data_IF_591807936613
#
_entry.id   IF_591807936613
#
_cell.length_a   1.000
_cell.length_b   1.000
_cell.length_c   1.000
_cell.angle_alpha   90.00
_cell.angle_beta   90.00
_cell.angle_gamma   90.00
#
_symmetry.space_group_name_H-M   'P 1'
#
loop_
_entity.id
_entity.type
_entity.pdbx_description
1 polymer ?
#
# COMPACT_ATOMS: atom_id res chain seq x y z
N UNK A 1 14.80 31.87 -29.89
CA UNK A 1 14.32 31.12 -30.72
C UNK A 1 13.68 29.57 -30.31
N UNK A 2 12.75 29.20 -30.92
CA UNK A 2 11.71 28.00 -31.00
C UNK A 2 12.95 26.71 -30.65
N UNK A 3 12.56 25.59 -29.81
CA UNK A 3 13.50 25.03 -29.65
C UNK A 3 13.71 23.66 -30.70
N UNK A 4 12.97 23.78 -32.25
CA UNK A 4 12.92 23.56 -33.19
C UNK A 4 14.16 24.30 -33.86
N UNK A 5 14.34 25.59 -33.65
CA UNK A 5 14.98 26.60 -34.52
C UNK A 5 16.43 26.32 -34.07
N UNK A 6 16.35 26.15 -32.96
CA UNK A 6 17.96 25.83 -32.05
C UNK A 6 18.76 24.39 -32.37
N UNK A 7 17.65 23.18 -32.49
CA UNK A 7 18.20 21.89 -32.77
C UNK A 7 18.74 22.27 -34.34
N UNK A 8 17.77 23.24 -35.50
CA UNK A 8 18.62 22.96 -37.12
C UNK A 8 19.49 23.76 -36.82
N UNK A 9 20.18 24.76 -36.52
CA UNK A 9 21.01 26.01 -36.24
C UNK A 9 22.39 24.60 -35.26
N UNK A 10 22.46 23.86 -34.66
CA UNK A 10 23.08 23.35 -34.28
C UNK A 10 23.67 22.05 -35.24
N UNK A 11 22.68 21.65 -35.76
CA UNK A 11 22.82 19.98 -36.49
C UNK A 11 23.64 21.14 -37.84
N UNK A 12 23.09 22.03 -38.46
CA UNK A 12 23.95 22.78 -39.30
C UNK A 12 24.69 23.18 -39.32
N UNK A 13 25.62 23.52 -37.92
CA UNK A 13 26.96 23.67 -37.82
C UNK A 13 27.89 22.65 -37.65
N UNK A 14 27.10 21.37 -36.84
CA UNK A 14 27.96 20.34 -36.89
C UNK A 14 28.49 19.78 -38.27
N UNK A 15 27.10 19.63 -38.81
CA UNK A 15 27.58 19.61 -40.64
C UNK A 15 28.41 19.89 -41.17
N UNK A 16 28.36 21.28 -41.57
CA UNK A 16 29.55 22.33 -42.03
C UNK A 16 30.79 22.05 -41.45
N UNK A 17 30.83 21.68 -39.85
CA UNK A 17 32.22 21.97 -39.80
C UNK A 17 32.73 20.42 -40.14
N UNK A 18 31.89 19.20 -40.00
CA UNK A 18 32.53 18.14 -40.76
C UNK A 18 32.19 17.90 -42.06
N UNK A 19 31.64 18.53 -42.67
CA UNK A 19 31.88 18.60 -44.52
C UNK A 19 33.55 19.02 -44.68
N UNK A 20 34.00 20.55 -43.91
CA UNK A 20 35.13 21.17 -43.71
C UNK A 20 36.42 20.33 -43.41
N UNK A 21 36.18 19.29 -42.71
CA UNK A 21 37.02 18.15 -42.31
C UNK A 21 37.49 18.61 -40.81
N UNK A 22 36.98 19.73 -39.87
CA UNK A 22 37.13 19.28 -38.75
C UNK A 22 37.39 18.59 -37.60
N UNK A 23 38.54 18.65 -37.18
CA UNK A 23 38.78 17.45 -36.10
C UNK A 23 37.15 17.30 -34.81
N UNK A 24 36.68 15.87 -34.73
CA UNK A 24 35.96 15.87 -33.37
C UNK A 24 35.49 17.26 -32.41
N UNK A 25 36.50 17.31 -31.59
CA UNK A 25 36.67 17.55 -30.67
C UNK A 25 36.36 19.58 -30.80
N UNK A 26 36.73 19.75 -31.53
CA UNK A 26 36.74 20.98 -32.16
C UNK A 26 35.53 21.78 -33.05
N UNK A 27 34.79 20.41 -33.49
CA UNK A 27 33.20 20.35 -34.38
C UNK A 27 32.34 20.60 -33.04
N UNK A 28 32.63 19.63 -31.90
CA UNK A 28 31.51 19.48 -31.11
C UNK A 28 31.82 20.92 -29.82
N UNK A 29 32.95 21.91 -29.93
CA UNK A 29 33.01 23.08 -29.06
C UNK A 29 31.99 23.97 -29.27
N UNK A 30 32.62 24.05 -31.29
CA UNK A 30 31.69 25.20 -31.58
C UNK A 30 30.35 24.97 -31.61
N UNK A 31 29.78 23.58 -32.11
CA UNK A 31 28.30 23.20 -31.82
C UNK A 31 27.70 23.66 -30.43
N UNK A 32 28.37 23.25 -29.61
CA UNK A 32 28.06 23.61 -28.03
C UNK A 32 27.94 25.25 -27.62
N UNK A 33 29.11 25.82 -28.98
CA UNK A 33 28.95 27.88 -28.31
C UNK A 33 27.80 27.89 -29.23
N UNK A 34 27.47 27.41 -30.26
CA UNK A 34 26.23 27.89 -31.59
C UNK A 34 25.32 27.57 -30.71
N UNK A 35 24.93 26.50 -29.58
CA UNK A 35 23.94 26.00 -28.88
C UNK A 35 23.93 26.77 -27.57
N UNK A 36 25.03 26.67 -26.52
CA UNK A 36 24.80 28.10 -26.12
C UNK A 36 24.55 29.90 -26.26
N UNK A 37 24.86 30.13 -27.36
CA UNK A 37 24.85 31.06 -27.65
C UNK A 37 23.38 31.63 -28.38
N UNK A 38 22.58 30.52 -29.09
CA UNK A 38 21.18 30.08 -29.29
C UNK A 38 20.14 30.55 -28.30
N UNK A 39 20.33 30.37 -27.05
CA UNK A 39 19.59 30.38 -26.02
C UNK A 39 19.47 28.60 -25.30
N UNK A 40 20.35 27.81 -25.69
CA UNK A 40 20.70 26.56 -24.99
C UNK A 40 21.37 26.59 -23.35
N UNK A 41 22.04 27.55 -23.34
CA UNK A 41 21.77 27.93 -22.17
C UNK A 41 20.92 27.78 -20.80
N UNK A 42 19.68 28.54 -21.55
CA UNK A 42 18.50 28.39 -20.19
C UNK A 42 18.56 26.49 -20.18
N UNK A 43 18.67 25.85 -21.24
CA UNK A 43 18.55 24.17 -21.04
C UNK A 43 19.96 23.21 -20.24
N UNK A 44 20.67 24.61 -20.32
CA UNK A 44 21.74 23.84 -19.13
C UNK A 44 21.77 24.15 -17.91
N UNK A 45 21.56 25.55 -17.82
CA UNK A 45 20.89 25.93 -16.26
C UNK A 45 19.54 25.47 -15.85
N UNK A 46 18.69 25.04 -16.58
CA UNK A 46 17.38 24.16 -16.12
C UNK A 46 18.13 22.31 -15.82
N UNK A 47 18.76 22.04 -16.74
CA UNK A 47 19.52 20.35 -16.46
C UNK A 47 20.40 20.42 -14.86
N UNK A 48 21.07 21.58 -14.68
CA UNK A 48 21.95 22.23 -13.70
C UNK A 48 21.16 22.51 -12.47
N UNK A 49 19.71 22.92 -12.50
CA UNK A 49 19.35 23.22 -11.70
C UNK A 49 18.47 21.80 -11.14
N UNK A 50 18.04 21.38 -12.12
CA UNK A 50 17.32 19.98 -11.98
C UNK A 50 17.79 18.90 -11.40
N UNK A 51 19.50 18.85 -11.54
CA UNK A 51 20.43 17.16 -11.76
C UNK A 51 20.16 17.37 -9.96
N UNK A 52 20.38 17.66 -9.04
CA UNK A 52 20.44 17.57 -7.34
C UNK A 52 18.73 16.44 -7.33
N UNK A 53 17.74 16.75 -7.52
CA UNK A 53 16.56 16.16 -7.61
C UNK A 53 16.31 15.22 -8.68
N UNK A 54 16.98 15.18 -10.04
CA UNK A 54 16.56 13.52 -11.00
C UNK A 54 17.52 12.69 -10.33
N UNK A 55 18.83 13.31 -9.95
CA UNK A 55 20.29 12.66 -9.10
C UNK A 55 19.39 11.62 -7.93
N UNK A 56 18.54 12.29 -7.00
CA UNK A 56 17.90 11.96 -6.09
C UNK A 56 16.82 11.00 -6.24
N UNK A 57 16.13 11.32 -7.45
CA UNK A 57 15.27 10.19 -7.92
C UNK A 57 16.03 9.45 -8.52
N UNK A 58 16.81 9.16 -9.10
CA UNK A 58 17.43 7.73 -10.08
C UNK A 58 17.90 7.14 -8.63
N UNK A 59 18.37 7.86 -7.65
CA UNK A 59 19.30 6.78 -6.82
C UNK A 59 18.26 6.34 -5.63
N UNK A 60 16.90 6.86 -5.62
CA UNK A 60 15.79 6.01 -5.06
C UNK A 60 15.28 4.75 -5.76
N UNK A 61 15.21 5.02 -7.11
CA UNK A 61 14.48 3.87 -7.85
C UNK A 61 15.91 2.73 -8.14
N UNK A 62 17.05 2.69 -8.27
CA UNK A 62 18.08 2.25 -8.24
C UNK A 62 18.58 1.23 -6.81
N UNK A 63 18.26 2.26 -5.75
CA UNK A 63 17.53 1.57 -4.47
C UNK A 63 16.68 0.43 -4.13
N UNK A 64 15.56 0.76 -4.78
CA UNK A 64 14.24 0.42 -4.55
C UNK A 64 14.45 -0.79 -5.58
N UNK A 65 15.23 -0.54 -6.84
CA UNK A 65 15.12 -1.84 -8.10
C UNK A 65 16.64 -2.80 -7.35
N UNK A 66 17.02 -2.04 -6.84
CA UNK A 66 18.09 -3.38 -5.75
C UNK A 66 17.52 -3.73 -5.30
N UNK A 67 17.06 -3.47 -4.03
CA UNK A 67 16.23 -4.40 -3.03
C UNK A 67 15.51 -5.38 -3.50
N UNK A 68 14.39 -4.71 -4.16
CA UNK A 68 13.25 -5.83 -4.88
C UNK A 68 13.90 -6.80 -5.73
N UNK A 69 15.12 -6.61 -6.31
CA UNK A 69 16.17 -7.93 -6.56
C UNK A 69 16.45 -8.94 -5.89
N UNK A 70 17.23 -8.71 -3.99
CA UNK A 70 17.84 -9.38 -3.55
C UNK A 70 16.38 -10.40 -3.02
N UNK A 71 15.39 -9.36 -2.80
CA UNK A 71 14.21 -10.08 -2.20
C UNK A 71 13.87 -11.18 -3.16
N UNK A 72 13.32 -10.62 -4.47
CA UNK A 72 13.00 -12.01 -5.31
C UNK A 72 13.92 -13.25 -5.55
N UNK A 73 15.21 -12.68 -5.58
CA UNK A 73 16.41 -13.95 -5.27
C UNK A 73 15.89 -15.12 -3.92
N UNK A 74 15.87 -14.16 -2.83
CA UNK A 74 15.81 -14.86 -1.41
C UNK A 74 14.44 -15.73 -1.42
N UNK A 75 13.44 -15.18 -2.73
CA UNK A 75 11.56 -15.87 -2.90
C UNK A 75 11.18 -15.05 -1.34
N UNK A 76 11.65 -14.12 -1.44
CA UNK A 76 10.90 -13.77 -0.40
C UNK A 76 9.30 -12.93 -0.20
N UNK A 77 8.27 -12.86 0.54
CA UNK A 77 7.10 -12.68 0.21
C UNK A 77 6.88 -11.33 2.13
N UNK A 78 5.79 -10.45 1.55
CA UNK A 78 5.63 -9.49 2.59
C UNK A 78 5.18 -10.04 3.80
N UNK A 79 4.68 -10.97 4.22
CA UNK A 79 5.10 -11.73 5.83
C UNK A 79 6.14 -12.05 6.25
N UNK A 80 7.28 -12.61 5.96
CA UNK A 80 8.59 -12.85 5.36
C UNK A 80 9.23 -11.77 5.88
N UNK A 81 9.18 -10.27 4.86
CA UNK A 81 9.76 -9.40 5.23
C UNK A 81 9.43 -8.41 6.63
N UNK A 82 8.13 -9.04 6.75
CA UNK A 82 7.52 -8.49 8.07
C UNK A 82 8.13 -9.13 9.57
N UNK A 83 8.53 -10.62 8.99
CA UNK A 83 8.92 -11.19 10.22
C UNK A 83 10.33 -11.03 10.39
N UNK A 84 11.35 -10.36 9.79
CA UNK A 84 12.28 -9.94 9.89
C UNK A 84 12.66 -8.77 10.34
N UNK A 85 11.26 -7.76 10.74
CA UNK A 85 10.93 -6.59 11.37
C UNK A 85 10.55 -6.64 12.60
N UNK A 86 9.88 -7.90 12.46
CA UNK A 86 9.54 -8.35 14.10
C UNK A 86 10.58 -8.67 15.06
N UNK A 87 11.74 -9.35 14.40
CA UNK A 87 12.48 -10.08 15.32
C UNK A 87 13.50 -8.97 15.28
N UNK A 88 14.07 -7.91 14.56
CA UNK A 88 14.41 -6.95 14.99
C UNK A 88 14.13 -5.66 16.31
N UNK A 89 12.29 -5.70 15.99
CA UNK A 89 11.84 -4.59 17.01
C UNK A 89 10.73 -5.27 17.47
N UNK A 90 10.09 -5.97 18.54
CA UNK A 90 9.45 -6.88 19.15
C UNK A 90 8.55 -6.28 19.71
N UNK A 91 9.03 -5.17 21.01
CA UNK A 91 8.23 -4.15 21.63
C UNK A 91 7.96 -3.25 21.01
N UNK A 92 8.68 -2.53 19.73
CA UNK A 92 8.18 -1.58 18.91
C UNK A 92 6.69 -1.53 18.60
N UNK A 93 6.15 -0.17 19.32
CA UNK A 93 4.60 0.19 18.63
C UNK A 93 4.91 0.01 17.14
N UNK A 94 3.66 -0.69 16.62
CA UNK A 94 3.74 -1.21 15.03
C UNK A 94 2.25 -0.03 14.97
N UNK A 95 1.18 -0.14 15.48
CA UNK A 95 -0.03 0.23 15.07
C UNK A 95 -0.60 1.32 16.37
N UNK A 96 -0.74 2.27 16.49
CA UNK A 96 -1.49 3.18 17.24
C UNK A 96 -3.43 3.44 17.03
N UNK A 97 -4.40 2.55 17.55
CA UNK A 97 -5.51 3.09 16.88
C UNK A 97 -6.46 4.33 17.41
N UNK A 98 -6.46 5.12 16.79
CA UNK A 98 -7.13 6.72 17.28
C UNK A 98 -8.17 6.09 17.93
N UNK A 99 -9.35 5.45 17.79
CA UNK A 99 -10.55 5.52 17.97
C UNK A 99 -10.49 4.89 19.56
N UNK A 100 -9.63 4.43 20.26
CA UNK A 100 -9.62 3.62 21.15
C UNK A 100 -8.20 3.77 22.10
N UNK A 101 -7.29 4.80 21.39
CA UNK A 101 -5.88 4.82 21.73
C UNK A 101 -4.85 3.63 21.95
N UNK A 102 -5.41 2.43 21.40
CA UNK A 102 -4.82 1.17 21.75
C UNK A 102 -4.06 1.14 20.85
N UNK A 103 -2.43 0.47 21.27
CA UNK A 103 -1.60 0.35 21.12
C UNK A 103 -1.13 -1.35 20.21
N UNK A 104 -0.82 -1.55 19.60
CA UNK A 104 -0.12 -2.53 18.98
C UNK A 104 1.50 -2.74 18.75
N UNK A 105 2.07 -3.38 19.59
CA UNK A 105 3.67 -3.82 19.36
C UNK A 105 3.63 -4.81 17.87
N UNK A 106 5.06 -4.83 17.47
CA UNK A 106 5.02 -5.79 16.51
C UNK A 106 5.15 -7.22 16.49
N UNK A 107 5.19 -7.67 18.01
CA UNK A 107 5.20 -9.27 18.70
C UNK A 107 3.23 -9.08 18.54
N UNK A 108 2.81 -7.70 18.42
CA UNK A 108 1.36 -8.68 18.69
C UNK A 108 0.53 -8.54 17.77
N UNK A 109 0.83 -7.82 16.29
CA UNK A 109 0.29 -7.71 15.21
C UNK A 109 1.39 -9.05 14.48
N UNK A 110 2.37 -9.89 14.63
CA UNK A 110 2.70 -10.80 14.80
C UNK A 110 1.93 -12.32 15.07
N UNK A 111 1.57 -12.05 16.45
CA UNK A 111 0.82 -13.02 16.45
C UNK A 111 -0.51 -13.43 16.27
N UNK A 112 -1.16 -11.76 16.70
CA UNK A 112 -2.65 -11.51 15.56
C UNK A 112 -2.76 -12.14 14.24
N UNK A 113 -1.52 -12.08 13.22
CA UNK A 113 -1.82 -12.06 12.01
C UNK A 113 -1.37 -14.05 11.74
N UNK A 114 -0.67 -14.54 13.00
CA UNK A 114 -0.25 -16.15 13.04
C UNK A 114 -1.59 -16.98 13.66
N UNK A 115 -2.43 -15.96 14.24
CA UNK A 115 -3.37 -16.73 14.90
C UNK A 115 -4.36 -16.89 13.74
N UNK A 116 -4.85 -15.58 12.95
CA UNK A 116 -5.19 -15.38 11.88
C UNK A 116 -5.18 -16.32 10.71
N UNK A 117 -3.40 -16.65 10.45
CA UNK A 117 -3.10 -18.23 9.78
C UNK A 117 -3.68 -19.15 9.55
N UNK A 118 -3.36 -19.53 11.07
CA UNK A 118 -3.49 -21.24 11.30
C UNK A 118 -5.20 -20.99 11.90
N UNK A 119 -6.08 -20.24 11.77
CA UNK A 119 -7.16 -20.19 12.02
C UNK A 119 -7.87 -20.19 10.60
N UNK A 120 -7.43 -19.68 9.39
CA UNK A 120 -7.97 -20.12 8.25
C UNK A 120 -7.70 -21.33 7.44
N UNK A 121 -6.12 -21.30 7.81
CA UNK A 121 -5.92 -23.01 7.40
C UNK A 121 -6.70 -24.50 8.31
N UNK A 122 -7.25 -24.25 9.35
CA UNK A 122 -7.81 -25.09 10.01
C UNK A 122 -9.47 -25.04 9.86
N UNK A 123 -9.99 -23.99 8.98
CA UNK A 123 -11.30 -23.93 8.25
C UNK A 123 -11.31 -24.74 7.27
N UNK A 124 -10.17 -25.08 6.36
CA UNK A 124 -10.07 -25.49 5.10
C UNK A 124 -9.80 -24.90 4.05
N UNK A 125 -9.20 -23.96 4.05
CA UNK A 125 -8.46 -22.51 3.47
C UNK A 125 -7.23 -22.77 2.96
N UNK A 126 -6.79 -22.75 1.61
CA UNK A 126 -5.75 -23.25 0.76
C UNK A 126 -4.97 -22.08 0.31
N UNK A 127 -4.06 -22.10 -0.79
CA UNK A 127 -3.05 -22.21 -1.41
C UNK A 127 -3.92 -20.88 -2.42
N UNK A 128 -4.36 -19.99 -2.37
CA UNK A 128 -5.00 -19.02 -3.66
C UNK A 128 -6.55 -19.01 -3.80
N UNK A 129 -7.27 -19.42 -2.42
CA UNK A 129 -8.43 -19.27 -1.79
C UNK A 129 -8.74 -17.84 -1.25
N UNK A 130 -9.70 -17.01 -1.95
CA UNK A 130 -9.70 -16.19 -1.10
C UNK A 130 -10.73 -15.89 -0.52
N UNK A 131 -10.71 -14.42 0.19
CA UNK A 131 -11.48 -13.83 1.44
C UNK A 131 -11.82 -12.54 1.57
N UNK A 132 -13.12 -12.25 1.04
CA UNK A 132 -13.44 -10.83 1.41
C UNK A 132 -13.15 -10.17 2.54
N UNK A 133 -12.57 -8.70 3.02
CA UNK A 133 -12.56 -8.23 4.29
C UNK A 133 -12.98 -7.15 3.76
N UNK A 134 -14.31 -6.73 4.70
CA UNK A 134 -15.25 -5.83 4.46
C UNK A 134 -15.43 -5.14 5.77
N UNK A 135 -14.54 -3.88 6.16
CA UNK A 135 -14.20 -3.75 7.40
C UNK A 135 -13.78 -2.51 7.49
N UNK A 136 -14.12 -1.12 8.37
CA UNK A 136 -13.39 -0.41 8.21
C UNK A 136 -11.85 -0.27 8.62
N UNK A 137 -11.11 1.15 9.04
CA UNK A 137 -10.10 1.17 8.77
C UNK A 137 -9.12 0.86 10.54
N UNK A 138 -9.01 -0.38 10.99
CA UNK A 138 -8.47 -0.50 12.02
C UNK A 138 -7.05 -1.35 11.86
N UNK A 139 -6.79 -1.72 12.97
CA UNK A 139 -5.20 -2.61 13.45
C UNK A 139 -5.45 -3.92 12.67
N UNK A 140 -7.03 -4.60 13.00
CA UNK A 140 -7.15 -6.19 12.68
C UNK A 140 -7.32 -6.30 11.51
N UNK A 141 -7.81 -5.11 10.70
CA UNK A 141 -7.88 -5.11 9.13
C UNK A 141 -6.73 -5.56 8.54
N UNK A 142 -5.29 -5.13 8.89
CA UNK A 142 -4.04 -5.38 8.38
C UNK A 142 -3.71 -6.37 8.96
N UNK A 143 -3.87 -7.11 10.29
CA UNK A 143 -3.36 -8.63 10.86
C UNK A 143 -4.64 -9.92 9.92
N UNK A 144 -5.59 -9.77 9.56
CA UNK A 144 -6.43 -10.41 8.81
C UNK A 144 -5.73 -10.92 7.41
N UNK A 145 -5.36 -9.82 6.53
CA UNK A 145 -4.89 -9.65 5.31
C UNK A 145 -3.52 -10.41 5.12
N UNK A 146 -2.61 -10.08 6.22
CA UNK A 146 -1.61 -10.40 6.76
C UNK A 146 -1.39 -11.49 6.84
N UNK A 147 -2.00 -12.33 8.24
CA UNK A 147 -1.96 -13.36 8.74
C UNK A 147 -2.48 -14.74 7.00
N UNK A 148 -3.81 -13.95 6.39
CA UNK A 148 -4.09 -14.82 5.49
C UNK A 148 -3.24 -15.04 4.44
N UNK A 149 -2.25 -14.39 4.01
CA UNK A 149 -1.25 -13.99 3.07
C UNK A 149 0.24 -15.05 3.59
N UNK A 150 0.02 -15.29 4.91
CA UNK A 150 1.23 -16.19 5.37
C UNK A 150 1.20 -17.51 5.29
N UNK A 151 -0.40 -18.05 4.72
CA UNK A 151 -0.76 -19.00 4.74
C UNK A 151 -1.24 -19.25 3.26
N UNK A 152 -0.93 -18.20 2.45
CA UNK A 152 -0.96 -18.08 0.69
C UNK A 152 -2.38 -18.07 0.40
N UNK A 153 -3.66 -17.78 0.98
CA UNK A 153 -5.02 -17.08 0.84
C UNK A 153 -4.29 -15.73 0.56
N UNK A 154 -5.71 -15.56 -0.41
CA UNK A 154 -5.68 -14.17 -0.87
C UNK A 154 -6.82 -13.27 -0.36
N UNK A 155 -6.47 -11.91 0.13
CA UNK A 155 -7.73 -11.18 0.39
C UNK A 155 -8.41 -10.48 -0.48
N UNK A 156 -9.77 -10.18 -0.67
CA UNK A 156 -10.31 -8.97 -1.53
C UNK A 156 -11.09 -7.77 0.04
N UNK A 157 -9.62 -6.62 -0.89
CA UNK A 157 -9.96 -5.40 0.43
C UNK A 157 -11.16 -4.46 -0.27
N UNK A 158 -12.56 -4.82 -0.13
CA UNK A 158 -13.55 -4.17 -0.44
C UNK A 158 -13.90 -2.86 0.47
N UNK A 159 -14.46 -2.28 -0.83
CA UNK A 159 -14.53 -0.08 0.35
C UNK A 159 -15.92 -1.01 0.79
N UNK A 160 -16.16 -0.25 2.13
CA UNK A 160 -16.78 -0.36 3.33
C UNK A 160 -18.15 0.44 3.19
N UNK A 161 -18.04 1.46 2.22
CA UNK A 161 -19.11 2.47 1.56
C UNK A 161 -19.90 1.44 0.37
N UNK A 162 -19.37 0.39 0.58
CA UNK A 162 -20.15 -0.42 -0.94
C UNK A 162 -21.21 -0.58 -0.29
N UNK A 163 -23.06 -0.67 -1.00
CA UNK A 163 -24.28 -1.22 -0.48
C UNK A 163 -24.52 -2.22 -1.76
N UNK A 164 -25.75 -2.92 -1.41
CA UNK A 164 -26.51 -3.69 -2.40
C UNK A 164 -25.91 -4.72 -3.72
N UNK A 165 -26.08 -3.97 -4.69
CA UNK A 165 -25.66 -4.70 -5.98
C UNK A 165 -24.00 -4.56 -6.16
N UNK A 166 -23.77 -3.07 -5.55
CA UNK A 166 -22.31 -3.19 -5.96
C UNK A 166 -21.41 -4.07 -4.73
N UNK A 167 -21.91 -3.93 -3.65
CA UNK A 167 -20.99 -5.08 -2.81
C UNK A 167 -21.21 -6.21 -3.13
N UNK A 168 -22.21 -6.86 -3.69
CA UNK A 168 -22.41 -8.17 -4.15
C UNK A 168 -21.42 -8.57 -5.12
N UNK A 169 -21.57 -7.27 -6.19
CA UNK A 169 -20.90 -7.62 -7.30
C UNK A 169 -19.23 -7.71 -7.28
N UNK A 170 -18.42 -7.25 -6.15
CA UNK A 170 -17.20 -7.16 -5.66
C UNK A 170 -17.33 -8.15 -4.84
N UNK A 171 -17.74 -8.66 -3.75
CA UNK A 171 -17.56 -9.84 -4.05
C UNK A 171 -17.59 -11.08 -4.52
N UNK A 172 -18.57 -11.20 -5.41
CA UNK A 172 -18.94 -12.15 -6.36
C UNK A 172 -17.66 -12.41 -7.24
N UNK A 173 -17.23 -11.31 -7.74
CA UNK A 173 -16.05 -10.73 -8.96
C UNK A 173 -14.83 -11.57 -8.07
N UNK A 174 -14.69 -11.31 -6.95
CA UNK A 174 -12.99 -11.70 -5.95
C UNK A 174 -13.29 -13.22 -6.24
N UNK A 175 -13.85 -14.02 -6.46
CA UNK A 175 -13.68 -15.23 -6.22
C UNK A 175 -14.21 -16.17 -4.78
N UNK A 176 -14.42 -15.12 -4.02
CA UNK A 176 -14.34 -15.09 -2.15
C UNK A 176 -15.36 -16.24 -2.20
N UNK A 177 -14.50 -17.19 -0.75
CA UNK A 177 -15.36 -18.28 -0.27
C UNK A 177 -15.87 -17.60 1.03
N UNK A 178 -15.12 -17.40 1.16
CA UNK A 178 -15.52 -16.30 2.89
C UNK A 178 -15.79 -14.81 2.60
N UNK A 179 -16.58 -14.25 3.91
CA UNK A 179 -16.00 -12.75 4.19
C UNK A 179 -15.92 -12.50 5.53
N UNK A 180 -15.24 -11.66 5.61
CA UNK A 180 -14.75 -10.69 7.21
C UNK A 180 -15.34 -9.77 7.14
N UNK A 181 -16.58 -9.23 7.73
CA UNK A 181 -17.09 -8.21 7.71
C UNK A 181 -17.16 -7.87 9.66
N UNK A 182 -16.58 -6.22 9.68
CA UNK A 182 -16.37 -5.73 10.91
C UNK A 182 -17.74 -5.44 11.45
N UNK A 183 -18.65 -5.75 12.63
CA UNK A 183 -19.78 -5.06 13.32
C UNK A 183 -20.83 -4.45 12.96
N UNK A 184 -19.84 -3.16 12.67
CA UNK A 184 -20.35 -2.09 11.92
C UNK A 184 -21.09 -2.00 10.94
N UNK A 185 -20.44 -3.13 10.12
CA UNK A 185 -20.86 -3.32 8.98
C UNK A 185 -22.60 -4.37 8.58
N UNK A 186 -22.47 -4.84 9.70
CA UNK A 186 -23.45 -6.11 9.48
C UNK A 186 -25.14 -5.95 8.62
N UNK A 187 -25.47 -4.88 8.93
CA UNK A 187 -26.82 -4.02 8.44
C UNK A 187 -26.20 -4.52 6.77
N UNK A 188 -25.44 -3.85 6.47
CA UNK A 188 -24.69 -3.94 5.05
C UNK A 188 -24.62 -5.29 4.51
N UNK A 189 -24.17 -6.26 4.92
CA UNK A 189 -24.09 -7.54 4.58
C UNK A 189 -25.66 -8.79 4.51
N UNK A 190 -26.49 -7.57 5.72
CA UNK A 190 -27.85 -8.43 5.89
C UNK A 190 -28.46 -8.05 4.75
N UNK A 191 -28.60 -6.72 4.68
CA UNK A 191 -29.23 -6.30 3.03
C UNK A 191 -28.56 -7.45 1.46
N UNK A 192 -27.51 -7.86 1.88
CA UNK A 192 -27.36 -8.49 0.90
C UNK A 192 -26.76 -9.97 0.65
N UNK A 193 -27.70 -10.63 2.17
CA UNK A 193 -26.96 -11.84 2.61
C UNK A 193 -27.98 -13.11 1.36
N UNK A 194 -29.06 -12.72 1.18
CA UNK A 194 -29.81 -13.37 0.17
C UNK A 194 -29.17 -13.78 -1.23
N UNK A 195 -28.00 -12.75 -1.30
CA UNK A 195 -27.27 -12.35 -3.01
C UNK A 195 -25.93 -12.56 -2.61
N UNK A 196 -25.82 -13.18 -1.76
CA UNK A 196 -24.37 -13.58 -1.07
C UNK A 196 -24.42 -15.34 -1.97
N UNK A 197 -23.56 -15.66 -2.32
CA UNK A 197 -24.24 -17.28 -2.79
C UNK A 197 -24.32 -18.39 -1.96
N UNK A 198 -24.92 -19.19 -2.02
CA UNK A 198 -25.63 -20.25 -0.61
C UNK A 198 -23.80 -20.92 0.01
N UNK A 199 -22.85 -21.20 -0.32
CA UNK A 199 -21.89 -21.79 0.59
C UNK A 199 -21.24 -20.38 0.89
N UNK A 200 -21.51 -19.17 0.77
CA UNK A 200 -19.90 -17.76 1.41
C UNK A 200 -20.13 -18.10 3.02
N UNK A 201 -19.10 -18.38 3.40
CA UNK A 201 -18.69 -18.55 4.79
C UNK A 201 -18.70 -16.97 5.54
N UNK A 202 -19.43 -16.92 6.65
CA UNK A 202 -19.30 -15.42 7.24
C UNK A 202 -19.30 -15.34 8.72
N UNK A 203 -17.93 -14.23 8.74
CA UNK A 203 -17.36 -14.06 9.85
C UNK A 203 -17.61 -12.78 10.36
N UNK A 204 -17.97 -12.57 11.33
CA UNK A 204 -17.55 -10.88 11.96
C UNK A 204 -16.70 -10.78 13.00
N UNK A 205 -15.93 -9.62 12.88
CA UNK A 205 -15.18 -9.60 13.97
C UNK A 205 -15.52 -7.61 14.40
N UNK A 206 -15.17 -7.64 15.41
CA UNK A 206 -15.86 -6.66 16.92
C UNK A 206 -16.96 -6.83 17.68
N UNK A 207 -18.37 -5.96 17.33
CA UNK A 207 -19.02 -6.08 18.00
C UNK A 207 -20.26 -6.82 16.92
N UNK A 208 -20.84 -7.93 18.12
CA UNK A 208 -21.44 -9.14 17.63
C UNK A 208 -22.80 -9.20 18.47
N UNK A 209 -23.86 -8.84 17.34
CA UNK A 209 -25.08 -8.86 17.68
C UNK A 209 -26.34 -9.93 16.98
N UNK A 210 -26.13 -11.19 17.71
CA UNK A 210 -26.68 -12.23 16.55
C UNK A 210 -28.47 -11.94 15.98
N UNK A 211 -28.77 -10.57 16.50
CA UNK A 211 -29.86 -10.40 16.24
C UNK A 211 -29.72 -9.35 14.52
N UNK A 212 -28.53 -8.48 14.51
CA UNK A 212 -28.34 -7.57 13.63
C UNK A 212 -27.13 -8.58 12.41
N UNK A 213 -26.72 -9.36 12.85
CA UNK A 213 -25.60 -10.62 11.41
C UNK A 213 -27.06 -11.08 11.07
N UNK A 214 -26.47 -11.60 9.63
CA UNK A 214 -26.79 -12.58 8.97
C UNK A 214 -27.04 -14.12 10.22
N UNK A 215 -27.72 -15.09 9.33
CA UNK A 215 -27.66 -16.46 9.58
C UNK A 215 -26.97 -16.89 9.34
N UNK A 216 -26.14 -17.95 10.37
CA UNK A 216 -24.80 -18.51 10.36
C UNK A 216 -23.06 -17.96 10.06
N UNK A 217 -23.64 -16.44 10.89
CA UNK A 217 -22.77 -15.72 10.92
C UNK A 217 -21.90 -16.44 11.82
N UNK A 218 -20.38 -16.78 11.68
CA UNK A 218 -19.39 -16.89 13.27
C UNK A 218 -18.50 -15.63 13.33
N UNK A 219 -18.66 -15.48 15.19
CA UNK A 219 -17.87 -14.58 15.45
C UNK A 219 -16.15 -14.71 15.71
N UNK A 220 -16.05 -13.88 14.87
CA UNK A 220 -14.47 -14.37 14.35
C UNK A 220 -13.32 -13.68 15.69
N UNK A 221 -13.69 -13.39 16.24
CA UNK A 221 -12.40 -12.98 17.32
C UNK A 221 -12.07 -13.74 19.10
N UNK A 222 -13.69 -14.64 19.14
CA UNK A 222 -12.83 -15.76 20.19
C UNK A 222 -12.62 -16.37 19.56
N UNK A 223 -12.66 -16.93 18.48
CA UNK A 223 -12.02 -18.22 17.63
C UNK A 223 -10.60 -17.68 17.14
N UNK A 224 -10.64 -16.63 17.26
CA UNK A 224 -8.49 -15.93 17.01
C UNK A 224 -8.30 -16.27 18.38
N UNK A 225 -8.77 -15.61 19.23
CA UNK A 225 -8.41 -16.25 20.48
C UNK A 225 -7.33 -17.41 20.99
N UNK A 226 -8.68 -17.97 20.90
CA UNK A 226 -8.65 -19.39 20.71
C UNK A 226 -7.44 -20.19 20.52
N UNK A 227 -7.06 -20.07 18.84
CA UNK A 227 -6.18 -20.08 17.95
C UNK A 227 -4.79 -19.97 18.70
N UNK A 228 -3.87 -21.10 17.81
CA UNK A 228 -2.46 -20.50 18.03
C UNK A 228 -1.40 -19.51 17.53
N UNK A 229 -1.13 -18.87 18.13
CA UNK A 229 -0.45 -17.38 18.04
C UNK A 229 1.21 -18.03 17.47
N UNK A 230 1.38 -19.15 17.42
CA UNK A 230 3.08 -19.81 16.92
C UNK A 230 2.35 -19.25 15.38
N UNK A 231 4.11 -19.35 14.60
CA UNK A 231 4.12 -19.24 13.17
C UNK A 231 3.64 -20.40 12.71
N UNK A 232 2.95 -20.57 11.67
CA UNK A 232 1.94 -21.29 10.97
C UNK A 232 3.02 -22.20 10.59
N UNK A 233 2.66 -23.95 10.84
CA UNK A 233 3.91 -24.92 10.01
C UNK A 233 3.79 -25.00 8.65
N UNK A 234 2.57 -24.68 8.35
CA UNK A 234 2.48 -24.85 6.45
C UNK A 234 2.83 -23.30 5.65
N UNK A 235 3.83 -23.06 5.34
CA UNK A 235 4.31 -21.90 4.87
C UNK A 235 4.26 -22.27 3.13
N UNK A 236 3.38 -21.92 2.23
CA UNK A 236 3.15 -22.09 0.77
C UNK A 236 4.43 -21.55 0.02
N UNK A 237 4.72 -22.26 -0.92
CA UNK A 237 6.36 -21.83 -1.85
C UNK A 237 5.55 -20.40 -2.34
N UNK A 238 4.76 -19.05 -2.17
CA UNK A 238 5.14 -18.04 -2.45
C UNK A 238 6.20 -17.02 -2.59
N UNK A 239 6.62 -16.51 -3.76
CA UNK A 239 7.15 -15.69 -3.58
C UNK A 239 7.11 -14.04 -4.17
N UNK A 240 7.70 -13.09 -4.40
CA UNK A 240 7.42 -11.30 -4.05
C UNK A 240 6.66 -11.30 -5.72
N UNK A 241 6.31 -12.78 -6.76
CA UNK A 241 5.32 -12.22 -7.92
C UNK A 241 4.27 -13.37 -7.86
N UNK A 242 3.83 -13.94 -7.04
CA UNK A 242 2.54 -14.26 -6.66
C UNK A 242 2.26 -13.16 -6.12
N UNK A 243 0.16 -13.17 -6.24
CA UNK A 243 -0.70 -12.36 -5.61
C UNK A 243 -0.86 -12.38 -4.52
N UNK A 244 -0.57 -10.91 -3.77
CA UNK A 244 -1.07 -10.71 -2.43
C UNK A 244 -2.88 -10.80 -2.15
N UNK A 245 -3.14 -9.88 -2.59
CA UNK A 245 -4.49 -9.07 -2.56
C UNK A 245 -4.71 -8.65 -3.31
N UNK A 246 -6.59 -8.49 -3.32
CA UNK A 246 -7.37 -7.93 -4.79
C UNK A 246 -7.57 -6.46 -3.87
N UNK A 247 -7.16 -5.28 -4.89
CA UNK A 247 -8.23 -3.81 -4.34
C UNK A 247 -8.93 -3.50 -5.52
N UNK A 248 -10.01 -3.38 -5.34
CA UNK A 248 -11.28 -2.65 -5.82
C UNK A 248 -11.32 -1.17 -5.96
N UNK A 249 -10.89 -0.82 -7.75
CA UNK A 249 -11.15 0.71 -7.32
C UNK A 249 -12.79 1.08 -8.38
N UNK A 250 -12.84 2.20 -7.93
CA UNK A 250 -14.10 2.75 -9.09
C UNK A 250 -14.21 2.00 -10.29
N UNK A 251 -13.23 2.13 -11.23
CA UNK A 251 -13.36 1.50 -12.97
C UNK A 251 -14.17 3.21 -13.47
N UNK A 252 -13.69 2.98 -14.22
CA UNK A 252 -14.30 4.54 -15.93
C UNK A 252 -15.96 3.50 -16.26
N UNK A 253 -16.12 2.47 -15.82
CA UNK A 253 -17.38 2.09 -16.83
C UNK A 253 -18.27 1.74 -15.64
N UNK A 254 -18.29 2.68 -14.20
CA UNK A 254 -19.16 2.48 -13.31
C UNK A 254 -19.33 0.93 -12.20
N UNK A 255 -18.97 0.37 -12.60
CA UNK A 255 -18.69 -0.91 -11.71
C UNK A 255 -17.30 -0.88 -11.27
N UNK A 256 -17.22 -1.38 -9.68
CA UNK A 256 -15.87 -1.87 -9.35
C UNK A 256 -14.72 -2.62 -10.25
N UNK A 257 -13.77 -2.23 -10.01
CA UNK A 257 -12.61 -3.29 -11.02
C UNK A 257 -11.47 -3.69 -9.97
N UNK A 258 -11.24 -5.21 -9.88
CA UNK A 258 -10.55 -5.68 -8.81
C UNK A 258 -8.74 -5.72 -9.52
N UNK A 259 -8.15 -4.50 -8.73
CA UNK A 259 -6.74 -4.09 -9.45
C UNK A 259 -6.10 -5.63 -8.61
N UNK A 260 -5.14 -6.68 -9.06
CA UNK A 260 -4.19 -7.51 -8.69
C UNK A 260 -3.19 -6.83 -7.77
N UNK A 261 -2.81 -6.96 -6.66
CA UNK A 261 -2.10 -6.62 -6.26
C UNK A 261 -0.84 -7.67 -6.05
N UNK A 262 0.31 -7.88 -6.33
CA UNK A 262 1.25 -8.73 -6.22
C UNK A 262 2.56 -8.40 -5.19
N UNK A 263 3.09 -9.25 -4.07
CA UNK A 263 3.76 -8.73 -2.86
C UNK A 263 4.94 -7.80 -3.85
N UNK A 264 5.95 -7.80 -4.75
CA UNK A 264 6.45 -7.18 -5.57
C UNK A 264 5.94 -5.84 -5.75
N UNK A 265 4.55 -5.56 -6.05
CA UNK A 265 4.09 -4.11 -6.42
C UNK A 265 3.68 -3.43 -4.60
N UNK A 266 3.60 -4.44 -3.70
CA UNK A 266 3.55 -4.05 -2.57
C UNK A 266 4.89 -2.98 -1.86
N UNK A 267 5.86 -4.16 -2.49
CA UNK A 267 7.21 -3.84 -1.92
C UNK A 267 7.73 -2.44 -2.54
N UNK A 268 7.72 -2.53 -4.05
CA UNK A 268 8.00 -1.13 -4.27
C UNK A 268 7.36 0.00 -4.48
N UNK A 269 6.13 -0.02 -4.23
CA UNK A 269 5.27 1.27 -3.65
C UNK A 269 5.55 1.56 -2.60
N UNK A 270 5.76 0.80 -1.26
CA UNK A 270 5.84 1.04 0.02
C UNK A 270 7.77 1.77 0.06
N UNK A 271 8.36 0.75 -0.64
CA UNK A 271 10.21 1.11 -0.16
C UNK A 271 9.94 2.26 -1.20
N UNK A 272 9.47 2.33 -2.30
CA UNK A 272 10.00 3.85 -2.80
C UNK A 272 9.33 5.05 -2.08
N UNK A 273 8.15 5.33 -1.55
CA UNK A 273 7.53 6.12 -0.59
C UNK A 273 8.47 6.42 0.60
N UNK A 274 9.48 5.12 0.99
CA UNK A 274 9.93 5.57 2.04
C UNK A 274 11.10 6.16 1.71
N UNK A 275 11.97 5.86 0.75
CA UNK A 275 13.29 6.74 0.30
C UNK A 275 12.80 7.86 -0.11
N UNK A 276 12.11 8.36 -1.03
CA UNK A 276 11.54 8.83 -2.05
C UNK A 276 11.17 10.50 -0.75
N UNK A 277 10.63 9.97 -0.02
CA UNK A 277 10.16 10.90 1.24
C UNK A 277 11.17 11.38 2.31
N UNK A 278 12.34 9.76 2.59
CA UNK A 278 13.24 10.25 3.37
C UNK A 278 13.05 9.57 4.83
N UNK A 279 12.07 9.01 4.70
CA UNK A 279 11.71 8.07 5.74
C UNK A 279 12.91 7.86 6.43
N UNK A 280 12.63 7.76 8.02
CA UNK A 280 13.40 7.27 8.97
C UNK A 280 12.25 6.12 10.04
N UNK A 281 12.83 4.95 10.32
CA UNK A 281 12.75 4.33 11.49
C UNK A 281 12.15 4.81 12.51
N UNK A 282 12.37 5.51 12.89
CA UNK A 282 11.68 6.64 14.68
C UNK A 282 10.62 7.30 14.21
N UNK A 283 10.50 7.50 12.52
CA UNK A 283 9.10 8.29 12.40
C UNK A 283 7.64 7.57 12.38
N UNK A 284 6.95 8.51 13.30
CA UNK A 284 5.43 7.94 13.63
C UNK A 284 4.69 8.69 11.93
N UNK A 285 4.15 7.69 11.30
CA UNK A 285 3.51 7.72 10.37
C UNK A 285 1.98 7.98 10.71
N UNK A 286 0.75 9.61 10.43
CA UNK A 286 -0.29 9.62 10.29
C UNK A 286 -1.04 9.40 9.47
N UNK A 287 -1.84 8.05 9.53
CA UNK A 287 -2.45 7.38 8.06
C UNK A 287 -4.41 7.34 8.56
N UNK A 288 -4.91 8.60 7.82
CA UNK A 288 -5.82 8.70 7.60
C UNK A 288 -6.49 8.45 6.77
N UNK A 289 -6.38 7.27 5.75
CA UNK A 289 -6.69 7.12 4.36
C UNK A 289 -7.21 5.50 4.31
N UNK A 290 -8.19 5.24 3.64
CA UNK A 290 -9.13 3.71 3.53
C UNK A 290 -7.68 2.76 3.03
N UNK A 291 -7.90 1.96 4.90
CA UNK A 291 -6.85 0.22 4.31
C UNK A 291 -7.39 -0.38 3.24
N UNK A 292 -8.32 -0.45 2.66
CA UNK A 292 -8.90 -1.48 1.69
C UNK A 292 -8.26 -0.63 0.15
N UNK A 293 -7.73 0.98 0.34
CA UNK A 293 -7.48 1.23 -0.75
C UNK A 293 -5.60 1.51 -0.27
N UNK A 294 -5.20 1.26 -1.76
CA UNK A 294 -3.86 1.30 -2.04
C UNK A 294 -2.51 2.51 -1.35
N UNK A 295 -3.10 3.65 -1.09
CA UNK A 295 -2.59 4.76 -0.17
C UNK A 295 -2.96 4.77 1.26
N UNK A 296 -3.34 3.71 1.68
CA UNK A 296 -3.94 3.57 3.12
C UNK A 296 -2.70 2.23 3.64
N UNK A 297 -3.14 1.40 2.97
CA UNK A 297 -2.07 -0.23 3.13
C UNK A 297 -1.11 0.09 2.78
N UNK A 298 -0.39 0.17 1.30
CA UNK A 298 0.73 0.12 0.60
C UNK A 298 1.44 1.77 1.14
N UNK A 299 1.10 2.64 0.55
CA UNK A 299 1.88 3.67 0.85
C UNK A 299 1.59 4.03 2.67
N UNK A 300 0.89 4.03 3.16
CA UNK A 300 0.76 3.68 4.70
C UNK A 300 1.06 2.66 5.70
N UNK A 301 0.47 1.82 5.75
CA UNK A 301 0.95 0.70 6.76
C UNK A 301 1.94 0.07 6.26
N UNK A 302 2.20 0.08 4.48
CA UNK A 302 3.91 -0.63 4.05
C UNK A 302 5.25 0.07 4.73
N UNK A 303 5.04 1.07 5.32
CA UNK A 303 5.74 1.55 6.16
C UNK A 303 6.16 1.17 7.40
N UNK A 304 5.07 0.64 7.73
CA UNK A 304 5.47 -0.33 9.09
C UNK A 304 6.03 -1.34 8.95
N UNK A 305 5.19 -2.26 8.05
CA UNK A 305 5.60 -3.72 7.69
C UNK A 305 6.82 -4.40 7.30
N UNK A 306 7.35 -3.29 6.40
CA UNK A 306 8.69 -3.14 5.93
C UNK A 306 9.66 -2.76 6.11
N UNK A 307 9.51 -1.44 6.69
CA UNK A 307 10.89 -0.45 7.12
C UNK A 307 10.49 -0.50 8.79
N UNK A 308 9.56 -0.71 9.73
CA UNK A 308 9.52 -0.54 10.99
C UNK A 308 8.75 0.72 11.25
N UNK A 309 8.54 1.05 10.80
CA UNK A 309 7.28 2.37 11.36
C UNK A 309 6.58 2.45 12.27
N UNK A 310 6.47 3.30 12.96
CA UNK A 310 5.16 3.01 14.13
C UNK A 310 3.79 4.06 13.01
N UNK A 311 2.84 3.26 12.97
CA UNK A 311 1.60 4.15 12.18
C UNK A 311 0.50 4.42 13.15
N UNK A 312 -0.02 5.38 12.94
CA UNK A 312 -1.34 5.74 13.76
C UNK A 312 -2.37 5.59 12.80
N UNK A 313 -3.16 4.60 13.38
CA UNK A 313 -4.74 4.20 12.04
C UNK A 313 -5.80 4.91 12.24
N UNK A 314 -6.01 5.80 11.84
CA UNK A 314 -7.49 6.23 11.93
C UNK A 314 -8.56 5.94 10.90
N UNK A 315 -9.65 5.71 11.80
CA UNK A 315 -10.64 5.02 11.17
C UNK A 315 -11.40 6.08 9.86
N UNK A 316 -11.42 7.05 10.28
CA UNK A 316 -12.06 8.33 9.01
C UNK A 316 -11.67 9.63 9.44
N UNK A 317 -11.44 10.12 8.43
CA UNK A 317 -10.72 11.65 8.21
C UNK A 317 -11.16 12.37 8.41
N UNK A 318 -10.76 13.32 9.42
CA UNK A 318 -11.69 14.36 10.28
C UNK A 318 -10.30 15.51 9.83
N UNK A 319 -10.88 16.86 9.22
CA UNK A 319 -10.06 18.44 9.51
C UNK A 319 -10.08 18.61 10.47
N UNK A 320 -10.99 18.13 10.99
CA UNK A 320 -10.76 19.55 12.91
C UNK A 320 -9.77 18.83 13.47
N UNK A 321 -9.89 17.20 13.89
CA UNK A 321 -9.00 16.74 15.06
C UNK A 321 -7.38 16.65 14.03
N UNK A 322 -7.31 16.84 12.36
CA UNK A 322 -6.58 16.52 11.94
C UNK A 322 -5.01 16.67 13.31
N UNK A 323 -4.55 18.34 13.18
CA UNK A 323 -3.56 18.38 13.97
C UNK A 323 -3.70 18.53 15.03
N UNK A 324 -5.04 18.29 15.87
CA UNK A 324 -4.65 17.72 17.03
C UNK A 324 -4.05 16.12 17.48
N UNK A 325 -4.54 14.94 16.77
CA UNK A 325 -4.14 14.26 16.40
C UNK A 325 -2.90 13.84 16.20
N UNK A 326 -1.99 14.77 15.05
CA UNK A 326 -0.90 14.64 14.87
C UNK A 326 -0.03 14.92 15.80
N UNK A 327 -0.26 16.07 16.91
CA UNK A 327 0.32 16.80 18.14
C UNK A 327 0.27 15.63 18.99
N UNK A 328 -0.65 15.29 19.38
CA UNK A 328 -1.08 14.06 20.32
C UNK A 328 -0.36 12.48 20.32
N UNK A 329 -0.23 12.77 18.99
CA UNK A 329 0.76 10.92 18.73
C UNK A 329 1.70 11.51 17.98
N UNK A 330 2.61 12.44 18.35
CA UNK A 330 3.90 12.94 17.82
C UNK A 330 4.24 12.80 16.57
N UNK A 331 3.34 12.69 14.81
CA UNK A 331 3.22 12.17 14.08
C UNK A 331 4.57 13.11 13.12
N UNK A 332 5.34 12.49 12.70
CA UNK A 332 6.80 13.53 11.64
C UNK A 332 6.50 13.05 10.18
N UNK A 333 5.21 12.06 10.11
CA UNK A 333 5.33 11.89 8.45
C UNK A 333 3.38 11.64 8.87
N UNK A 334 3.11 12.46 7.43
CA UNK A 334 1.83 12.48 7.08
C UNK A 334 1.15 11.88 5.87
N UNK A 335 0.52 10.72 5.69
CA UNK A 335 -0.32 9.98 4.66
C UNK A 335 -1.73 11.19 4.34
N UNK A 336 -0.98 11.85 2.97
CA UNK A 336 -2.24 13.10 2.70
C UNK A 336 -3.04 12.40 1.40
N UNK A 337 -3.92 12.42 0.83
CA UNK A 337 -4.68 12.40 -0.05
C UNK A 337 -4.83 13.94 -0.89
N UNK A 338 -4.91 13.79 -2.29
CA UNK A 338 -4.66 15.46 -2.94
C UNK A 338 -5.76 16.75 -2.05
N UNK A 339 -6.75 15.78 -2.20
CA UNK A 339 -8.80 16.34 -1.72
C UNK A 339 -8.20 16.82 -0.20
N UNK A 340 -7.37 16.03 0.79
CA UNK A 340 -7.21 16.28 2.17
C UNK A 340 -6.59 18.00 2.48
N UNK A 341 -5.32 18.07 1.45
CA UNK A 341 -4.55 18.83 1.47
C UNK A 341 -5.46 20.18 1.42
N UNK A 342 -6.67 20.54 1.02
CA UNK A 342 -7.38 21.64 0.13
C UNK A 342 -8.00 21.84 1.60
N UNK A 343 -8.79 20.84 2.09
CA UNK A 343 -9.17 20.72 4.08
C UNK A 343 -8.99 21.07 4.70
N UNK A 344 -7.63 21.17 4.98
CA UNK A 344 -6.35 21.18 5.90
C UNK A 344 -6.37 22.86 5.71
N UNK A 345 -6.16 23.38 4.84
CA UNK A 345 -5.60 24.95 4.44
C UNK A 345 -6.81 25.61 4.76
N UNK A 346 -7.87 25.41 4.45
CA UNK A 346 -9.07 25.85 4.95
C UNK A 346 -9.60 25.85 6.37
N UNK A 347 -8.59 25.26 6.91
CA UNK A 347 -8.70 25.26 8.72
C UNK A 347 -8.47 26.17 9.22
N UNK A 348 -9.05 27.04 10.27
CA UNK A 348 -8.96 28.34 10.88
C UNK A 348 -8.07 28.27 11.50
#
# INVERSE_FOLDING_TARGET
>A
MHPAGLCAACLGSLGLLRLLGAPWPWSLAATFGVCLGGGGWRLLRLLVRTAPRDLFGLSVLLRVKYQLRRHQKAKSTIPKIFQEVVHRHPEKVAFIYEGTGEQWTFRRLEEYSNSVANFFYQQGFRLGDVVAIFMESRPEFVGLWLGMAKVGIEAALINFNLRLDSLVYCVATSGAKAVVFGGELASAISEVNGMLGKNMVKFCSGDFHPAEVPPDTKHLDPLLRSTSTSAPMQIPGKGLDDRLFYIYTSGTTGMPKAAIVVHSRYYRIAAFGYYAYRMRPEDVLYNCLPLYHSAGNIMGVGQCLIHGLTVVIRKKFSASRFWDDCTKYRCTVRGLGASIGSWLLLQP
#
